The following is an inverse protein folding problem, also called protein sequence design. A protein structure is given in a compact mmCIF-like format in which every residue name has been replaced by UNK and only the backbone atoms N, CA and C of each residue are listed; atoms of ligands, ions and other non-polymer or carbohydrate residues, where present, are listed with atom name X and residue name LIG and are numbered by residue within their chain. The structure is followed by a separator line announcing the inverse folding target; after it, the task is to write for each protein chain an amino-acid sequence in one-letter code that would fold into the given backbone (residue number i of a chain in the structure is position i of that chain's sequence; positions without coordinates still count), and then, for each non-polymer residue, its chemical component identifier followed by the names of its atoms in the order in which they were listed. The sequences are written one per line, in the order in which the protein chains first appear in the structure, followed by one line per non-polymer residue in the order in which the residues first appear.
data_IF_019145111995
#
_entry.id   IF_019145111995
#
_cell.length_a   1.000
_cell.length_b   1.000
_cell.length_c   1.000
_cell.angle_alpha   90.00
_cell.angle_beta   90.00
_cell.angle_gamma   90.00
#
_symmetry.space_group_name_H-M   'P 1'
#
loop_
_entity.id
_entity.type
_entity.pdbx_description
1 polymer ?
#
# COMPACT_ATOMS: atom_id res chain seq x y z
N UNK A 1 31.94 15.56 29.51
CA UNK A 1 30.39 15.94 29.37
C UNK A 1 29.17 16.01 28.52
N UNK A 2 28.81 15.03 29.19
CA UNK A 2 27.78 14.31 28.35
C UNK A 2 26.60 15.34 27.77
N UNK A 3 26.74 15.94 26.40
CA UNK A 3 26.01 16.71 26.20
C UNK A 3 24.84 16.06 25.66
N UNK A 4 23.45 16.36 26.83
CA UNK A 4 22.33 15.87 26.97
C UNK A 4 21.25 16.64 25.85
N UNK A 5 21.86 16.93 24.66
CA UNK A 5 21.30 17.51 23.61
C UNK A 5 20.47 16.41 22.93
N UNK A 6 19.32 15.76 22.94
CA UNK A 6 18.41 14.98 22.33
C UNK A 6 18.46 15.25 20.50
N UNK A 7 19.20 14.60 19.63
CA UNK A 7 18.55 15.26 18.35
C UNK A 7 17.38 15.54 18.34
N UNK A 8 17.27 16.71 17.70
CA UNK A 8 15.57 17.02 17.16
C UNK A 8 15.14 15.89 16.68
N UNK A 9 14.21 15.31 17.08
CA UNK A 9 13.62 14.45 16.46
C UNK A 9 12.97 14.57 15.57
N UNK A 10 13.14 14.48 14.50
CA UNK A 10 12.40 14.82 13.01
C UNK A 10 11.32 13.84 12.64
N UNK A 11 11.11 13.58 13.26
CA UNK A 11 9.66 12.17 13.19
C UNK A 11 8.34 13.07 12.53
N UNK A 12 8.88 12.91 11.12
CA UNK A 12 7.50 13.11 10.56
C UNK A 12 6.84 12.18 10.49
N UNK A 13 5.85 12.75 11.32
CA UNK A 13 4.49 12.06 12.16
C UNK A 13 3.51 11.47 11.20
N UNK A 14 3.80 10.70 9.87
CA UNK A 14 3.03 10.21 9.22
C UNK A 14 1.80 9.74 9.62
N UNK A 15 0.73 10.75 9.20
CA UNK A 15 -1.00 9.61 9.57
C UNK A 15 -1.55 8.72 8.46
N UNK A 16 -1.69 8.06 9.21
CA UNK A 16 -2.11 6.69 8.01
C UNK A 16 -3.22 7.56 7.13
N UNK A 17 -3.21 6.90 6.34
CA UNK A 17 -4.02 7.12 4.53
C UNK A 17 -4.10 5.67 3.88
N UNK A 18 -5.02 6.09 2.94
CA UNK A 18 -5.62 4.51 1.93
C UNK A 18 -4.15 5.33 1.31
N UNK A 19 -3.66 4.00 0.80
CA UNK A 19 -2.62 3.95 -0.33
C UNK A 19 -3.11 4.35 -1.57
N UNK A 20 -2.41 4.68 -2.21
CA UNK A 20 -2.78 5.27 -3.83
C UNK A 20 -2.02 4.03 -4.46
N UNK A 21 -2.72 3.49 -5.75
CA UNK A 21 -2.35 2.89 -6.51
C UNK A 21 -1.36 3.09 -7.63
N UNK A 22 0.21 2.36 -7.39
CA UNK A 22 1.49 2.52 -8.31
C UNK A 22 0.77 2.70 -9.68
N UNK A 23 1.41 3.43 -10.52
CA UNK A 23 1.03 3.74 -11.81
C UNK A 23 1.20 2.53 -12.72
N UNK A 24 1.65 1.63 -12.83
CA UNK A 24 1.84 0.22 -13.70
C UNK A 24 0.93 -0.47 -13.12
N UNK A 25 0.29 -0.20 -11.37
CA UNK A 25 -0.65 -1.36 -11.08
C UNK A 25 -1.93 -0.98 -12.27
N UNK A 26 -2.44 -0.12 -12.13
CA UNK A 26 -3.23 0.24 -12.80
C UNK A 26 -3.79 -0.62 -14.14
N UNK A 27 -2.92 -1.18 -15.06
CA UNK A 27 -2.87 -1.85 -16.35
C UNK A 27 -3.70 -3.31 -15.90
N UNK A 28 -2.96 -3.32 -14.65
CA UNK A 28 -3.18 -5.06 -13.96
C UNK A 28 -4.79 -4.89 -13.36
N UNK A 29 -4.96 -3.81 -12.50
CA UNK A 29 -6.51 -3.41 -12.00
C UNK A 29 -7.14 -3.49 -13.26
N UNK A 30 -7.15 -2.68 -14.33
CA UNK A 30 -8.03 -2.48 -16.10
C UNK A 30 -8.29 -3.90 -16.39
N UNK A 31 -7.39 -4.50 -16.62
CA UNK A 31 -7.49 -6.02 -17.05
C UNK A 31 -8.10 -6.79 -16.55
N UNK A 32 -7.73 -7.34 -15.01
CA UNK A 32 -8.66 -8.17 -14.33
C UNK A 32 -10.63 -7.36 -14.11
N UNK A 33 -10.26 -6.20 -14.30
CA UNK A 33 -11.62 -5.54 -14.23
C UNK A 33 -12.47 -5.63 -15.09
N UNK A 34 -12.05 -5.60 -16.64
CA UNK A 34 -12.46 -6.55 -17.76
C UNK A 34 -12.90 -7.66 -18.01
N UNK A 35 -12.10 -8.36 -17.41
CA UNK A 35 -12.46 -9.52 -17.55
C UNK A 35 -13.59 -10.16 -16.74
N UNK A 36 -13.83 -9.15 -15.25
CA UNK A 36 -14.35 -9.56 -14.57
C UNK A 36 -15.85 -8.89 -15.28
N UNK A 37 -15.95 -8.05 -15.90
CA UNK A 37 -16.86 -6.86 -16.94
C UNK A 37 -17.27 -8.07 -17.75
N UNK A 38 -16.89 -8.35 -18.54
CA UNK A 38 -17.02 -9.15 -19.48
C UNK A 38 -17.43 -10.68 -19.61
N UNK A 39 -17.44 -11.33 -17.77
CA UNK A 39 -18.02 -12.90 -17.34
C UNK A 39 -19.46 -12.06 -16.60
N UNK A 40 -20.29 -11.02 -16.62
CA UNK A 40 -21.13 -10.91 -16.53
C UNK A 40 -22.60 -10.78 -17.06
N UNK A 41 -21.89 -11.25 -19.19
CA UNK A 41 -22.49 -11.73 -19.82
C UNK A 41 -22.41 -13.14 -20.29
N UNK A 42 -22.13 -13.66 -19.20
CA UNK A 42 -21.70 -15.76 -19.45
C UNK A 42 -22.42 -16.15 -18.34
N UNK A 43 -22.10 -15.72 -17.05
CA UNK A 43 -22.25 -16.61 -15.86
C UNK A 43 -21.39 -15.34 -14.76
N UNK A 44 -22.76 -15.14 -13.96
CA UNK A 44 -23.11 -14.41 -13.32
C UNK A 44 -22.22 -14.60 -12.05
N UNK A 45 -22.26 -15.56 -11.16
CA UNK A 45 -21.52 -16.52 -10.35
C UNK A 45 -20.11 -16.33 -10.15
N UNK A 46 -19.67 -16.25 -11.42
CA UNK A 46 -17.90 -16.13 -11.41
C UNK A 46 -17.23 -14.25 -11.31
N UNK A 47 -18.45 -13.59 -11.63
CA UNK A 47 -17.69 -12.46 -11.51
C UNK A 47 -17.98 -12.03 -9.76
N UNK A 48 -18.32 -12.00 -8.79
CA UNK A 48 -18.20 -12.27 -7.21
C UNK A 48 -16.68 -12.79 -7.05
N UNK A 49 -16.01 -13.77 -7.49
CA UNK A 49 -14.54 -14.34 -7.49
C UNK A 49 -13.56 -13.63 -8.17
N UNK A 50 -13.87 -12.86 -9.46
CA UNK A 50 -12.98 -11.81 -10.27
C UNK A 50 -12.86 -10.58 -9.68
N UNK A 51 -14.27 -9.64 -9.01
CA UNK A 51 -14.44 -8.91 -8.41
C UNK A 51 -13.48 -8.94 -6.71
N UNK A 52 -13.27 -9.87 -6.49
CA UNK A 52 -13.02 -10.19 -5.39
C UNK A 52 -11.51 -9.83 -5.97
N UNK A 53 -11.16 -10.83 -6.56
CA UNK A 53 -9.34 -11.09 -7.64
C UNK A 53 -9.16 -9.58 -7.62
N UNK A 54 -9.82 -8.65 -8.68
CA UNK A 54 -9.55 -7.45 -8.90
C UNK A 54 -9.26 -6.06 -7.63
N UNK A 55 -9.73 -6.40 -6.59
CA UNK A 55 -9.76 -5.73 -5.29
C UNK A 55 -8.47 -6.41 -4.58
N UNK A 56 -7.95 -7.42 -4.62
CA UNK A 56 -7.27 -8.22 -4.43
C UNK A 56 -5.98 -7.53 -5.32
N UNK A 57 -5.80 -7.16 -6.63
CA UNK A 57 -4.93 -6.43 -7.20
C UNK A 57 -4.65 -5.46 -7.16
N UNK A 58 -5.52 -4.55 -7.41
CA UNK A 58 -5.73 -3.46 -6.55
C UNK A 58 -5.03 -3.09 -5.39
N UNK A 59 -5.04 -4.17 -4.11
CA UNK A 59 -4.24 -3.83 -3.29
C UNK A 59 -2.94 -4.50 -3.28
N UNK A 60 -2.63 -5.22 -4.26
CA UNK A 60 -0.87 -5.62 -4.29
C UNK A 60 -0.11 -4.87 -4.44
N UNK A 61 -0.83 -3.97 -5.81
CA UNK A 61 -0.16 -2.49 -6.21
C UNK A 61 0.06 -1.40 -5.63
N UNK A 62 -0.77 -1.61 -4.31
CA UNK A 62 -0.54 -0.27 -3.39
C UNK A 62 0.33 0.29 -2.92
N UNK A 63 0.75 1.76 -3.36
CA UNK A 63 2.44 2.51 -2.51
C UNK A 63 2.20 3.41 -2.29
N UNK A 64 2.10 3.20 -0.56
CA UNK A 64 1.99 3.98 0.18
C UNK A 64 3.47 4.20 0.80
N UNK A 65 3.31 6.16 1.25
CA UNK A 65 4.45 6.73 1.49
C UNK A 65 5.06 5.92 2.28
N UNK A 66 6.41 5.49 2.36
CA UNK A 66 7.10 5.06 3.49
C UNK A 66 7.84 6.20 3.61
N UNK A 67 8.25 6.25 5.32
CA UNK A 67 9.05 7.49 5.65
C UNK A 67 10.00 6.31 7.04
N UNK A 68 11.39 6.57 7.07
CA UNK A 68 12.24 5.72 8.13
C UNK A 68 12.52 6.94 9.27
N UNK A 69 12.23 6.81 10.42
CA UNK A 69 12.89 7.51 11.52
C UNK A 69 14.38 7.93 11.15
N UNK A 70 15.08 9.52 11.68
CA UNK A 70 16.20 9.90 11.42
C UNK A 70 16.81 10.12 12.61
N UNK A 71 17.94 9.64 13.26
CA UNK A 71 18.51 10.38 14.59
C UNK A 71 19.42 9.75 14.78
N UNK A 72 20.06 9.60 15.79
CA UNK A 72 21.57 8.76 16.27
C UNK A 72 21.23 8.07 17.66
N UNK A 73 21.30 7.23 17.59
CA UNK A 73 21.34 5.86 18.28
C UNK A 73 19.73 5.23 18.19
N UNK A 74 19.42 5.23 17.34
CA UNK A 74 18.56 4.88 16.71
C UNK A 74 18.11 3.65 16.11
N UNK A 75 17.44 2.40 16.61
CA UNK A 75 17.35 1.07 16.12
C UNK A 75 16.21 0.76 15.45
N UNK A 76 16.13 0.63 14.01
CA UNK A 76 14.94 1.07 12.80
C UNK A 76 13.98 -0.53 12.85
N UNK A 77 13.08 -1.21 13.11
CA UNK A 77 12.81 -2.21 12.34
C UNK A 77 12.63 -2.43 10.57
N UNK A 78 13.01 -3.59 10.27
CA UNK A 78 13.13 -3.63 8.96
C UNK A 78 11.36 -3.36 8.56
N UNK A 79 10.74 -3.82 8.82
CA UNK A 79 9.46 -3.96 8.58
C UNK A 79 8.04 -3.21 9.61
N UNK A 80 7.62 -2.33 9.24
CA UNK A 80 6.20 -1.22 9.88
C UNK A 80 5.11 -2.03 9.79
N UNK A 81 5.12 -3.91 10.69
CA UNK A 81 3.64 -4.43 10.95
C UNK A 81 2.85 -3.10 11.40
N UNK A 82 1.45 -3.92 11.41
CA UNK A 82 0.28 -3.71 11.98
C UNK A 82 0.03 -3.62 13.34
#
# INVERSE_FOLDING_TARGET
MASLDKPPLGTTTVKWRFPDIHPEGRKYVAIAAAIAFAFLFIWDFIVWPLAFLTLGVAAFFRDPVRVTPQGEGLIVSPADGL
#
